data_IF_434868048528
#
_entry.id   IF_434868048528
#
_cell.length_a   1.000
_cell.length_b   1.000
_cell.length_c   1.000
_cell.angle_alpha   90.00
_cell.angle_beta   90.00
_cell.angle_gamma   90.00
#
_symmetry.space_group_name_H-M   'P 1'
#
loop_
_entity.id
_entity.type
_entity.pdbx_description
1 polymer ?
#
# COMPACT_ATOMS: atom_id res chain seq x y z
N UNK A 1 0.06 -13.48 -4.51
CA UNK A 1 1.23 -12.86 -4.04
C UNK A 1 2.46 -13.96 -3.90
N UNK A 2 3.05 -13.21 -4.14
CA UNK A 2 4.66 -14.18 -3.52
C UNK A 2 4.55 -14.70 -1.70
N UNK A 3 5.31 -15.61 -1.60
CA UNK A 3 5.19 -16.64 0.14
C UNK A 3 6.81 -15.17 0.73
N UNK A 4 7.53 -14.73 0.32
CA UNK A 4 8.34 -14.09 1.53
C UNK A 4 8.33 -12.55 0.67
N UNK A 5 8.69 -11.93 1.64
CA UNK A 5 8.53 -10.44 1.57
C UNK A 5 10.06 -9.68 1.36
N UNK A 6 9.86 -8.75 0.16
CA UNK A 6 10.77 -8.33 -0.74
C UNK A 6 11.83 -7.29 0.33
N UNK A 7 10.86 -6.68 0.70
CA UNK A 7 11.65 -5.59 1.84
C UNK A 7 10.68 -5.26 2.94
N UNK A 8 10.89 -4.83 4.22
CA UNK A 8 10.61 -4.40 5.32
C UNK A 8 10.76 -2.92 6.00
N UNK A 9 9.54 -2.53 6.76
CA UNK A 9 9.61 -1.26 7.52
C UNK A 9 9.48 -1.55 8.90
N UNK A 10 9.30 -0.90 9.57
CA UNK A 10 9.67 -0.66 11.22
C UNK A 10 8.35 -1.45 11.72
N UNK A 11 7.47 -1.72 11.11
CA UNK A 11 5.92 -2.17 11.58
C UNK A 11 5.83 -3.54 10.60
N UNK A 12 5.76 -3.07 9.58
CA UNK A 12 4.97 -3.82 8.12
C UNK A 12 6.62 -4.25 7.12
N UNK A 13 5.90 -5.60 6.45
CA UNK A 13 6.87 -6.69 5.18
C UNK A 13 5.73 -6.22 4.37
N UNK A 14 6.48 -6.36 3.20
CA UNK A 14 5.96 -5.86 1.80
C UNK A 14 6.27 -7.17 1.08
N UNK A 15 5.32 -7.57 0.44
CA UNK A 15 5.35 -8.90 -1.24
C UNK A 15 4.95 -8.57 -1.99
N UNK A 16 5.42 -8.83 -2.78
CA UNK A 16 5.21 -8.64 -4.29
C UNK A 16 3.29 -8.94 -4.67
N UNK A 17 2.97 -8.89 -5.00
CA UNK A 17 1.66 -9.16 -6.00
C UNK A 17 1.49 -8.70 -6.87
N UNK A 18 0.68 -9.48 -7.85
CA UNK A 18 0.05 -8.92 -9.35
C UNK A 18 -1.71 -9.04 -8.95
N UNK A 19 -2.43 -8.04 -9.47
CA UNK A 19 -4.03 -8.46 -9.63
C UNK A 19 -3.96 -8.30 -10.84
N UNK A 20 -4.85 -9.67 -10.66
CA UNK A 20 -5.08 -10.52 -12.50
C UNK A 20 -6.70 -9.18 -12.93
N UNK A 21 -6.53 -9.30 -14.36
CA UNK A 21 -7.17 -8.71 -14.89
C UNK A 21 -8.80 -8.98 -14.86
N UNK A 22 -9.73 -8.07 -14.57
CA UNK A 22 -11.36 -8.51 -14.47
C UNK A 22 -11.90 -8.90 -15.79
N UNK A 23 -11.24 -8.47 -16.58
CA UNK A 23 -11.89 -8.33 -18.18
C UNK A 23 -11.84 -10.53 -18.16
N UNK A 24 -12.94 -10.89 -18.70
CA UNK A 24 -12.52 -12.57 -19.30
C UNK A 24 -11.73 -12.50 -20.42
N UNK A 25 -11.26 -11.80 -21.03
CA UNK A 25 -10.46 -11.43 -22.38
C UNK A 25 -9.31 -11.66 -22.22
N UNK A 26 -8.89 -11.02 -21.07
CA UNK A 26 -7.17 -10.93 -20.74
C UNK A 26 -6.90 -11.81 -19.70
N UNK A 27 -7.94 -12.74 -18.95
CA UNK A 27 -7.98 -13.33 -17.73
C UNK A 27 -6.34 -14.87 -18.46
N UNK A 28 -5.48 -13.87 -17.73
CA UNK A 28 -4.21 -14.91 -18.28
C UNK A 28 -2.88 -14.51 -18.42
N UNK A 29 -3.37 -13.13 -18.93
CA UNK A 29 -2.43 -12.41 -19.60
C UNK A 29 -1.13 -11.95 -18.71
N UNK A 30 -0.57 -12.43 -17.52
CA UNK A 30 0.04 -12.47 -16.68
C UNK A 30 1.33 -11.05 -17.04
N UNK A 31 1.86 -10.58 -18.40
CA UNK A 31 2.57 -9.74 -18.69
C UNK A 31 2.07 -8.37 -18.68
N UNK A 32 0.72 -8.33 -19.02
CA UNK A 32 -0.19 -7.04 -19.12
C UNK A 32 -0.56 -6.70 -18.03
N UNK A 33 -0.76 -7.87 -16.29
CA UNK A 33 -1.15 -7.47 -15.01
C UNK A 33 -0.56 -6.41 -14.74
N UNK A 34 -1.48 -5.25 -13.83
CA UNK A 34 -0.82 -4.32 -13.02
C UNK A 34 -0.31 -5.68 -11.07
N UNK A 35 0.90 -4.61 -11.47
CA UNK A 35 2.03 -4.66 -10.16
C UNK A 35 1.60 -4.15 -9.18
N UNK A 36 1.54 -4.72 -7.70
CA UNK A 36 1.04 -3.69 -6.84
C UNK A 36 1.98 -4.31 -5.59
N UNK A 37 2.11 -3.54 -4.56
CA UNK A 37 2.59 -4.54 -3.05
C UNK A 37 1.75 -4.81 -1.97
N UNK A 38 1.64 -5.73 -1.37
CA UNK A 38 0.96 -6.07 -0.44
C UNK A 38 1.73 -6.09 0.98
N UNK A 39 1.08 -5.32 1.99
CA UNK A 39 1.97 -5.17 3.32
C UNK A 39 0.96 -5.64 4.17
N UNK A 40 1.56 -6.78 5.41
CA UNK A 40 1.30 -6.92 6.65
C UNK A 40 2.10 -6.51 7.62
N UNK A 41 0.94 -5.86 8.92
CA UNK A 41 2.27 -5.73 10.19
C UNK A 41 2.98 -6.80 10.58
N UNK A 42 3.75 -6.69 11.11
CA UNK A 42 5.28 -7.81 11.21
C UNK A 42 4.42 -8.40 13.07
N UNK A 43 4.01 -7.92 14.14
CA UNK A 43 3.24 -7.84 15.32
C UNK A 43 1.80 -7.57 14.85
N UNK A 44 0.84 -8.77 15.37
CA UNK A 44 -1.06 -8.89 15.61
C UNK A 44 -1.57 -7.56 16.18
N UNK A 45 -1.98 -6.90 14.92
CA UNK A 45 -3.22 -5.49 15.76
C UNK A 45 -4.52 -5.56 14.86
N UNK A 46 -5.09 -4.78 15.52
CA UNK A 46 -6.93 -4.88 15.60
C UNK A 46 -6.87 -4.59 13.66
N UNK A 47 -8.11 -4.98 13.29
CA UNK A 47 -8.05 -5.12 12.00
C UNK A 47 -8.54 -3.42 11.84
N UNK A 48 -9.10 -3.14 13.08
CA UNK A 48 -9.37 -1.29 12.75
C UNK A 48 -8.21 -0.70 12.46
N UNK A 49 -7.28 -0.95 13.03
CA UNK A 49 -5.45 -0.04 12.26
C UNK A 49 -5.27 -0.34 11.07
N UNK A 50 -5.50 -1.03 10.02
CA UNK A 50 -5.96 -1.09 8.53
C UNK A 50 -6.50 -0.20 7.83
N UNK A 51 -7.33 0.11 8.42
CA UNK A 51 -8.82 0.79 8.02
C UNK A 51 -8.19 1.91 8.42
N UNK A 52 -7.89 2.70 9.68
CA UNK A 52 -7.23 3.62 10.36
C UNK A 52 -6.10 4.38 9.18
N UNK A 53 -4.91 3.51 9.07
CA UNK A 53 -4.06 3.99 8.08
C UNK A 53 -4.35 4.14 6.96
N UNK A 54 -5.69 3.30 6.53
CA UNK A 54 -5.73 4.07 4.44
C UNK A 54 -6.64 5.25 4.87
N UNK A 55 -7.23 5.34 5.95
CA UNK A 55 -8.00 6.91 6.03
C UNK A 55 -6.77 8.04 6.53
N UNK A 56 -5.77 7.49 6.79
CA UNK A 56 -4.69 8.37 6.95
C UNK A 56 -4.12 8.86 5.65
N UNK A 57 -3.70 7.93 5.14
CA UNK A 57 -3.18 7.61 3.44
C UNK A 57 -4.14 8.47 2.63
N UNK A 58 -5.26 8.86 2.79
CA UNK A 58 -5.90 8.68 1.47
C UNK A 58 -5.99 10.66 1.70
N UNK A 59 -6.21 10.92 3.10
CA UNK A 59 -6.76 12.20 3.71
C UNK A 59 -4.94 12.97 3.40
N UNK A 60 -3.90 12.23 3.82
CA UNK A 60 -2.80 13.23 2.88
C UNK A 60 -2.23 13.29 1.40
N UNK A 61 -3.23 12.54 0.69
CA UNK A 61 -3.61 12.25 -1.03
C UNK A 61 -4.27 13.66 -1.08
N UNK A 62 -5.54 14.49 -0.63
CA UNK A 62 -5.97 15.30 -0.47
C UNK A 62 -5.58 16.83 -0.47
N UNK A 63 -4.38 16.46 0.90
CA UNK A 63 -3.59 17.54 1.12
C UNK A 63 -2.61 17.64 -0.28
N UNK A 64 -2.18 16.61 -0.35
CA UNK A 64 -1.52 16.39 -2.09
C UNK A 64 -1.81 17.49 -3.39
N UNK A 65 -2.77 16.99 -3.11
CA UNK A 65 -3.81 17.65 -4.24
C UNK A 65 -4.28 19.46 -4.09
N UNK A 66 -4.03 19.33 -2.79
CA UNK A 66 -4.36 20.54 -2.31
C UNK A 66 -3.49 21.62 -2.56
N UNK A 67 -2.00 21.11 -2.23
CA UNK A 67 -0.70 21.49 -2.43
C UNK A 67 -0.73 21.62 -4.05
N UNK A 68 -0.82 20.88 -5.16
CA UNK A 68 -0.70 20.80 -6.29
C UNK A 68 -1.46 22.28 -7.16
N UNK A 69 -2.66 22.67 -6.30
CA UNK A 69 -3.15 23.69 -7.07
C UNK A 69 -2.83 24.98 -6.46
N UNK A 70 -1.86 25.23 -6.00
CA UNK A 70 -0.92 26.46 -5.76
C UNK A 70 0.22 26.19 -6.70
N UNK A 71 -0.16 25.34 -7.95
CA UNK A 71 0.64 25.52 -9.00
C UNK A 71 2.80 25.62 -8.41
N UNK A 72 2.61 24.20 -7.51
CA UNK A 72 4.76 24.59 -7.18
C UNK A 72 5.10 24.20 -7.99
N UNK A 73 6.77 24.44 -8.23
CA UNK A 73 7.66 23.91 -9.32
C UNK A 73 7.55 22.50 -9.56
N UNK A 74 7.26 21.79 -8.77
CA UNK A 74 6.84 20.21 -8.80
C UNK A 74 5.95 19.91 -7.83
N UNK A 75 4.77 19.57 -8.64
CA UNK A 75 3.81 18.77 -8.39
C UNK A 75 3.83 17.16 -7.47
N UNK A 76 3.06 16.96 -6.41
CA UNK A 76 3.27 15.81 -5.37
C UNK A 76 2.39 15.07 -5.61
N UNK A 77 2.06 13.36 -5.68
CA UNK A 77 1.06 12.60 -5.45
C UNK A 77 0.99 11.50 -4.31
N UNK A 78 0.10 10.74 -4.11
CA UNK A 78 -0.05 10.13 -2.94
C UNK A 78 -0.70 8.78 -3.29
N UNK A 79 0.15 7.85 -3.50
CA UNK A 79 -0.57 6.19 -4.09
C UNK A 79 -1.58 5.91 -3.19
N UNK A 80 -2.73 5.56 -3.86
CA UNK A 80 -4.23 5.73 -3.25
C UNK A 80 -3.55 3.54 -2.51
N UNK A 81 -4.23 3.78 -1.27
CA UNK A 81 -4.01 2.73 -0.28
C UNK A 81 -5.28 1.51 -0.57
N UNK A 82 -5.86 0.27 0.07
CA UNK A 82 -6.39 -0.27 0.55
C UNK A 82 -6.32 -1.01 1.31
N UNK A 83 -7.57 -1.54 1.76
CA UNK A 83 -7.41 -3.00 2.71
C UNK A 83 -7.87 -4.24 1.86
N UNK A 84 -6.92 -5.60 1.70
CA UNK A 84 -7.17 -6.78 1.29
C UNK A 84 -7.51 -7.55 2.33
N UNK A 85 -8.60 -8.38 2.71
CA UNK A 85 -9.07 -9.50 3.86
C UNK A 85 -9.03 -10.90 2.44
N UNK A 86 -8.12 -11.60 3.36
CA UNK A 86 -7.75 -13.08 2.72
C UNK A 86 -8.42 -14.04 3.80
N UNK A 87 -9.17 -15.15 3.20
CA UNK A 87 -9.35 -16.07 3.79
C UNK A 87 -8.48 -16.93 3.70
N UNK A 88 -8.22 -17.71 4.78
CA UNK A 88 -7.27 -19.19 4.65
C UNK A 88 -7.83 -20.04 4.03
N UNK A 89 -9.28 -20.27 3.96
CA UNK A 89 -9.59 -22.23 3.52
C UNK A 89 -10.23 -21.51 2.12
N UNK A 90 -10.07 -20.21 0.98
CA UNK A 90 -10.38 -19.88 0.22
C UNK A 90 -11.86 -19.95 -0.64
N UNK A 91 -12.77 -20.14 0.95
CA UNK A 91 -14.29 -19.83 1.12
C UNK A 91 -14.79 -18.13 0.77
N UNK A 92 -15.86 -18.19 0.24
CA UNK A 92 -16.55 -16.59 0.00
C UNK A 92 -16.74 -16.73 1.65
N UNK A 93 -16.89 -15.62 1.57
CA UNK A 93 -17.52 -14.64 3.22
C UNK A 93 -18.74 -14.91 3.77
N UNK A 94 -19.46 -15.60 2.47
CA UNK A 94 -20.71 -16.55 3.31
C UNK A 94 -20.46 -17.53 3.84
N UNK A 95 -20.01 -18.22 3.46
CA UNK A 95 -19.52 -19.68 4.10
C UNK A 95 -18.43 -20.02 5.02
N UNK A 96 -17.94 -19.05 5.61
CA UNK A 96 -17.07 -19.11 6.98
C UNK A 96 -17.82 -19.77 8.16
N UNK A 97 -17.33 -20.84 8.17
CA UNK A 97 -17.59 -22.03 9.45
C UNK A 97 -16.72 -21.86 10.60
N UNK A 98 -16.22 -20.57 10.65
CA UNK A 98 -15.58 -20.21 11.75
C UNK A 98 -14.23 -20.90 12.25
N UNK A 99 -13.23 -21.15 11.64
CA UNK A 99 -11.90 -21.90 12.01
C UNK A 99 -10.75 -20.75 11.84
N UNK A 100 -10.94 -20.26 10.85
CA UNK A 100 -9.47 -19.69 10.46
C UNK A 100 -9.97 -17.69 10.47
N UNK A 101 -9.18 -17.40 11.47
CA UNK A 101 -8.92 -15.99 11.29
C UNK A 101 -8.63 -15.31 9.65
N UNK A 102 -9.69 -13.95 9.05
CA UNK A 102 -8.78 -13.51 8.15
C UNK A 102 -7.83 -13.07 8.44
N UNK A 103 -6.41 -12.84 7.26
CA UNK A 103 -5.75 -11.99 7.08
C UNK A 103 -5.82 -10.73 6.56
N UNK A 104 -5.27 -9.61 7.22
CA UNK A 104 -5.74 -8.29 6.49
C UNK A 104 -4.04 -7.74 5.70
N UNK A 105 -4.14 -7.05 5.10
CA UNK A 105 -3.30 -6.27 3.91
C UNK A 105 -3.22 -5.15 3.46
N UNK A 106 -2.45 -4.43 3.71
CA UNK A 106 -2.55 -2.70 2.76
C UNK A 106 -2.26 -3.48 1.44
N UNK A 107 -2.88 -2.81 0.44
CA UNK A 107 -2.63 -3.22 -1.17
C UNK A 107 -2.31 -1.52 -1.34
N UNK A 108 -0.97 -1.61 -2.53
CA UNK A 108 -0.73 0.10 -3.43
C UNK A 108 -0.24 -0.39 -4.59
N UNK A 109 -0.21 0.50 -5.36
CA UNK A 109 0.68 0.60 -6.35
C UNK A 109 1.82 0.18 -5.83
N UNK A 110 2.77 -1.08 -6.80
CA UNK A 110 4.28 -1.10 -6.68
C UNK A 110 4.98 0.19 -7.45
N UNK A 111 6.09 0.44 -6.80
CA UNK A 111 6.84 1.66 -7.08
C UNK A 111 8.35 1.14 -7.89
N UNK A 112 8.02 1.58 -9.18
CA UNK A 112 9.66 1.98 -9.95
C UNK A 112 10.47 2.45 -9.48
N UNK A 113 11.34 2.13 -8.99
CA UNK A 113 12.33 3.00 -8.69
C UNK A 113 13.23 3.14 -7.65
N UNK A 114 14.06 3.66 -7.33
CA UNK A 114 15.14 3.70 -6.07
C UNK A 114 14.24 4.63 -5.00
N UNK A 115 13.55 4.16 -4.12
CA UNK A 115 12.92 4.30 -2.91
C UNK A 115 13.44 5.22 -1.87
N UNK A 116 13.19 5.95 -1.55
CA UNK A 116 13.91 7.44 -0.37
C UNK A 116 13.15 7.68 0.38
N UNK A 117 13.44 7.87 1.38
CA UNK A 117 12.43 8.82 2.80
C UNK A 117 13.42 10.06 3.29
N UNK A 118 12.57 11.00 2.89
CA UNK A 118 13.39 12.31 2.89
C UNK A 118 12.86 13.03 4.38
N UNK A 119 12.18 12.81 5.41
CA UNK A 119 11.87 13.10 6.75
C UNK A 119 11.28 11.84 7.36
N UNK A 120 11.82 11.91 8.95
CA UNK A 120 10.73 10.88 9.57
C UNK A 120 9.86 11.44 10.50
N UNK A 121 8.40 11.08 10.95
CA UNK A 121 7.93 11.35 12.06
C UNK A 121 8.61 12.24 13.64
N UNK A 122 9.91 11.86 13.55
CA UNK A 122 10.39 12.37 14.20
C UNK A 122 11.65 13.19 14.50
N UNK A 123 11.82 14.04 13.54
CA UNK A 123 12.29 15.48 13.20
C UNK A 123 13.76 15.29 12.33
N UNK A 124 13.97 13.67 11.63
CA UNK A 124 15.16 13.85 10.83
C UNK A 124 14.85 13.99 9.52
N UNK A 125 16.16 14.53 8.79
CA UNK A 125 15.55 14.33 7.57
C UNK A 125 16.87 14.22 6.92
N UNK A 126 17.11 13.79 5.92
CA UNK A 126 17.55 13.50 4.71
C UNK A 126 19.01 14.46 4.18
N UNK A 127 19.94 14.17 4.40
CA UNK A 127 21.05 14.79 3.76
C UNK A 127 21.38 15.26 2.64
N UNK A 128 20.69 14.46 1.62
CA UNK A 128 20.26 15.11 0.16
C UNK A 128 18.91 15.79 -0.28
N UNK A 129 19.50 17.23 0.29
CA UNK A 129 18.35 18.41 0.07
C UNK A 129 17.32 18.51 -0.72
N UNK A 130 16.20 18.45 -0.88
CA UNK A 130 14.53 18.53 -1.51
C UNK A 130 13.87 19.40 -0.80
N UNK A 131 13.90 20.38 -1.93
CA UNK A 131 12.88 21.24 -1.24
C UNK A 131 11.25 21.19 -1.26
N UNK A 132 10.68 20.42 -2.19
CA UNK A 132 9.15 19.74 -2.10
C UNK A 132 8.82 19.32 -0.78
N UNK A 133 9.66 18.20 -0.57
CA UNK A 133 8.89 17.23 0.99
C UNK A 133 9.17 18.03 1.89
N UNK A 134 9.77 19.56 2.39
CA UNK A 134 9.89 20.16 3.85
C UNK A 134 9.08 21.08 3.48
N UNK A 135 9.01 21.83 2.67
CA UNK A 135 8.04 23.54 2.07
C UNK A 135 6.77 23.09 2.03
#
# INVERSE_FOLDING_TARGET
MESLPFDRGAMRECFRLKKLSQKLSEAGDWQRTSNYVAKRYIAPVNKQVYFDDVRLQMEAKLWGEAFNRYNPPKKVDIFQLSVLELHSDGSRPSEHTGISSPEFYHIERYMEGEYRKYNSNSGFVDECLRNTPQL
#
